data_IF_857836937116
#
_entry.id   IF_857836937116
#
_cell.length_a   1.000
_cell.length_b   1.000
_cell.length_c   1.000
_cell.angle_alpha   90.00
_cell.angle_beta   90.00
_cell.angle_gamma   90.00
#
_symmetry.space_group_name_H-M   'P 1'
#
loop_
_entity.id
_entity.type
_entity.pdbx_description
1 polymer ?
#
# COMPACT_ATOMS: atom_id res chain seq x y z
N UNK A 1 -10.07 35.90 -55.34
CA UNK A 1 -11.00 35.58 -55.63
C UNK A 1 -11.84 34.34 -55.23
N UNK A 2 -13.33 34.41 -54.94
CA UNK A 2 -14.19 33.83 -53.58
C UNK A 2 -14.81 32.61 -54.21
N UNK A 3 -14.77 31.51 -53.14
CA UNK A 3 -16.36 30.78 -52.98
C UNK A 3 -16.25 29.80 -51.33
N UNK A 4 -16.75 30.49 -50.92
CA UNK A 4 -18.50 30.10 -50.53
C UNK A 4 -18.25 28.53 -49.61
N UNK A 5 -17.99 28.22 -48.60
CA UNK A 5 -17.39 27.03 -47.18
C UNK A 5 -18.94 27.66 -47.04
N UNK A 6 -19.84 26.69 -46.84
CA UNK A 6 -21.57 26.63 -46.18
C UNK A 6 -21.36 26.10 -44.89
N UNK A 7 -22.20 27.01 -43.75
CA UNK A 7 -22.14 25.75 -42.79
C UNK A 7 -23.83 24.95 -43.34
N UNK A 8 -23.51 23.80 -42.70
CA UNK A 8 -25.02 23.33 -42.34
C UNK A 8 -25.03 23.03 -41.00
N UNK A 9 -25.81 23.52 -40.04
CA UNK A 9 -26.34 23.20 -39.04
C UNK A 9 -27.53 22.06 -39.05
N UNK A 10 -27.52 20.71 -38.85
CA UNK A 10 -27.78 19.91 -38.44
C UNK A 10 -28.59 20.12 -37.10
N UNK A 11 -29.76 20.26 -36.92
CA UNK A 11 -30.39 20.55 -35.44
C UNK A 11 -31.40 18.86 -35.39
N UNK A 12 -30.59 18.09 -34.16
CA UNK A 12 -30.88 17.06 -34.05
C UNK A 12 -32.16 17.13 -32.58
N UNK A 13 -33.14 16.83 -32.75
CA UNK A 13 -34.07 16.89 -32.01
C UNK A 13 -33.22 15.80 -30.48
N UNK A 14 -33.27 16.55 -29.30
CA UNK A 14 -32.69 15.67 -28.47
C UNK A 14 -34.46 14.76 -27.99
N UNK A 15 -34.68 14.10 -28.32
CA UNK A 15 -35.69 13.14 -27.70
C UNK A 15 -35.27 12.64 -25.66
N UNK A 16 -36.20 13.40 -24.58
CA UNK A 16 -35.81 13.50 -23.56
C UNK A 16 -36.24 11.70 -23.57
N UNK A 17 -34.72 10.87 -23.59
CA UNK A 17 -35.74 9.45 -22.82
C UNK A 17 -36.23 9.51 -21.72
N UNK A 18 -37.13 8.59 -20.99
CA UNK A 18 -37.87 9.13 -19.85
C UNK A 18 -36.94 8.09 -18.70
N UNK A 19 -36.91 8.82 -17.81
CA UNK A 19 -36.09 8.75 -16.54
C UNK A 19 -36.38 7.31 -16.08
N UNK A 20 -35.33 6.07 -16.28
CA UNK A 20 -35.61 5.23 -15.06
C UNK A 20 -35.57 5.49 -14.06
N UNK A 21 -36.46 4.96 -13.31
CA UNK A 21 -35.99 4.99 -11.94
C UNK A 21 -34.95 3.81 -11.86
N UNK A 22 -33.86 4.18 -11.54
CA UNK A 22 -33.18 3.16 -10.93
C UNK A 22 -33.72 2.23 -9.50
N UNK A 23 -34.12 1.02 -10.23
CA UNK A 23 -35.01 0.68 -8.56
C UNK A 23 -32.99 0.80 -7.63
N UNK A 24 -33.94 0.70 -6.38
CA UNK A 24 -32.86 0.62 -5.15
C UNK A 24 -31.84 -0.73 -5.15
N UNK A 25 -30.77 -1.04 -6.51
CA UNK A 25 -30.22 -2.27 -6.19
C UNK A 25 -29.33 -1.61 -5.15
N UNK A 26 -29.44 -2.71 -4.20
CA UNK A 26 -28.44 -2.95 -3.16
C UNK A 26 -27.23 -2.67 -3.36
N UNK A 27 -26.48 -2.04 -4.15
CA UNK A 27 -25.19 -2.06 -4.41
C UNK A 27 -24.34 -1.30 -3.72
N UNK A 28 -24.51 -1.58 -2.59
CA UNK A 28 -23.32 -1.38 -1.54
C UNK A 28 -21.84 -2.09 -1.91
N UNK A 29 -21.20 -1.33 -2.10
CA UNK A 29 -19.50 -2.20 -2.22
C UNK A 29 -19.33 -3.27 -1.57
N UNK A 30 -19.18 -4.19 -2.27
CA UNK A 30 -18.86 -5.54 -1.59
C UNK A 30 -17.40 -5.09 -0.90
N UNK A 31 -17.23 -4.96 0.68
CA UNK A 31 -16.05 -4.85 0.80
C UNK A 31 -15.15 -6.46 1.01
N UNK A 32 -13.34 -5.64 0.73
CA UNK A 32 -12.61 -6.64 0.01
C UNK A 32 -11.20 -6.66 1.06
N UNK A 33 -11.08 -7.76 1.33
CA UNK A 33 -9.84 -7.38 2.43
C UNK A 33 -8.63 -7.90 1.57
N UNK A 34 -7.21 -6.88 1.00
CA UNK A 34 -6.32 -7.66 0.46
C UNK A 34 -5.33 -8.15 1.90
N UNK A 35 -4.69 -9.56 1.27
CA UNK A 35 -3.43 -10.36 2.26
C UNK A 35 -4.28 -10.90 2.77
N UNK A 36 -4.79 -10.20 4.26
CA UNK A 36 -5.61 -10.87 5.49
C UNK A 36 -6.39 -10.01 5.87
N UNK A 37 -7.16 -10.87 7.07
CA UNK A 37 -8.46 -10.00 7.58
C UNK A 37 -8.16 -9.27 8.81
N UNK A 38 -9.06 -8.09 9.18
CA UNK A 38 -9.09 -7.18 9.94
C UNK A 38 -8.00 -7.65 11.71
N UNK A 39 -9.11 -9.37 12.06
CA UNK A 39 -9.05 -9.82 12.64
C UNK A 39 -7.55 -10.01 13.16
N UNK A 40 -6.65 -10.46 12.12
CA UNK A 40 -5.52 -10.84 12.30
C UNK A 40 -4.48 -9.60 12.82
N UNK A 41 -4.73 -8.49 12.29
CA UNK A 41 -4.16 -7.60 12.45
C UNK A 41 -4.51 -7.14 13.91
N UNK A 42 -5.53 -7.56 14.44
CA UNK A 42 -5.80 -6.48 16.05
C UNK A 42 -4.74 -6.47 16.63
N UNK A 43 -3.88 -8.12 16.79
CA UNK A 43 -2.57 -8.20 17.64
C UNK A 43 -1.33 -7.20 17.48
N UNK A 44 -1.18 -6.87 16.02
CA UNK A 44 -0.04 -6.62 15.43
C UNK A 44 -0.52 -4.95 15.76
N UNK A 45 -1.47 -4.47 15.39
CA UNK A 45 -2.59 -2.94 16.12
C UNK A 45 -2.02 -2.76 17.07
N UNK A 46 -1.95 -3.77 17.97
CA UNK A 46 -2.32 -3.45 19.65
C UNK A 46 -1.36 -3.09 19.94
N UNK A 47 0.11 -4.69 19.64
CA UNK A 47 1.88 -3.98 19.75
C UNK A 47 2.12 -2.93 19.41
N UNK A 48 1.71 -2.26 18.27
CA UNK A 48 2.34 -1.06 17.38
C UNK A 48 1.95 0.44 18.74
N UNK A 49 0.58 0.58 18.78
CA UNK A 49 0.11 0.95 19.64
C UNK A 49 0.57 0.97 21.37
N UNK A 50 0.97 0.22 21.84
CA UNK A 50 0.95 -0.44 23.56
C UNK A 50 2.55 0.20 23.47
N UNK A 51 3.52 -0.16 22.24
CA UNK A 51 5.02 -0.19 22.87
C UNK A 51 5.18 1.68 22.52
N UNK A 52 4.27 2.39 22.28
CA UNK A 52 4.38 3.88 22.31
C UNK A 52 3.78 4.42 23.42
N UNK A 53 4.16 3.32 24.75
CA UNK A 53 3.32 3.75 26.04
C UNK A 53 3.87 2.93 26.98
N UNK A 54 5.10 2.55 26.68
CA UNK A 54 6.43 2.03 27.72
C UNK A 54 6.82 2.69 28.66
N UNK A 55 7.01 4.01 28.31
CA UNK A 55 7.61 5.18 29.32
C UNK A 55 6.65 5.44 30.48
N UNK A 56 6.28 4.35 31.42
CA UNK A 56 5.03 3.98 31.97
C UNK A 56 4.79 5.17 33.17
N UNK A 57 5.68 5.83 33.62
CA UNK A 57 4.47 7.44 34.28
C UNK A 57 3.89 8.46 33.81
N UNK A 58 3.77 7.81 32.88
CA UNK A 58 3.05 9.55 32.29
C UNK A 58 2.11 9.34 30.75
N UNK A 59 1.03 7.90 31.57
CA UNK A 59 -0.18 7.82 30.50
C UNK A 59 -1.19 8.53 30.88
N UNK A 60 -1.03 9.66 31.36
CA UNK A 60 -1.72 11.28 31.01
C UNK A 60 -1.00 11.78 29.41
N UNK A 61 -1.77 11.77 28.66
CA UNK A 61 -1.53 12.42 27.19
C UNK A 61 -1.25 13.52 27.80
N UNK A 62 -0.18 13.74 27.20
CA UNK A 62 0.54 15.38 27.23
C UNK A 62 -0.26 16.55 27.18
N UNK A 63 -0.56 16.70 28.49
CA UNK A 63 -1.41 17.96 28.89
C UNK A 63 -1.85 19.01 27.79
N UNK A 64 -1.26 19.23 26.71
CA UNK A 64 -1.07 19.98 25.65
C UNK A 64 -2.55 19.88 24.51
N UNK A 65 -2.95 17.75 24.53
CA UNK A 65 -4.07 17.84 23.23
C UNK A 65 -5.55 17.56 24.72
N UNK A 66 -6.15 18.40 25.04
CA UNK A 66 -7.65 18.17 25.49
C UNK A 66 -8.14 17.41 24.84
N UNK A 67 -7.97 16.23 24.93
CA UNK A 67 -9.23 14.88 24.21
C UNK A 67 -8.48 13.65 23.83
N UNK A 68 -7.18 13.43 24.63
CA UNK A 68 -5.49 12.36 23.84
C UNK A 68 -6.29 10.96 23.67
N UNK A 69 -6.45 10.26 22.83
CA UNK A 69 -6.28 9.39 22.55
C UNK A 69 -5.29 9.19 20.85
N UNK A 70 -5.29 7.64 20.69
CA UNK A 70 -4.22 7.99 19.60
C UNK A 70 -4.89 8.00 18.19
N UNK A 71 -4.71 8.40 17.06
CA UNK A 71 -4.73 8.89 15.83
C UNK A 71 -4.42 7.88 14.73
N UNK A 72 -5.04 7.04 14.18
CA UNK A 72 -4.91 5.88 13.16
C UNK A 72 -4.83 6.61 11.89
N UNK A 73 -4.17 6.42 10.76
CA UNK A 73 -4.00 6.51 9.29
C UNK A 73 -4.17 5.19 9.05
N UNK A 74 -4.75 5.56 7.74
CA UNK A 74 -4.94 3.77 7.02
C UNK A 74 -4.59 4.07 5.16
N UNK A 75 -3.70 3.76 4.98
CA UNK A 75 -3.79 4.66 3.76
C UNK A 75 -3.55 3.59 2.62
N UNK A 76 -4.13 3.85 1.99
CA UNK A 76 -4.63 3.10 0.48
C UNK A 76 -5.99 1.98 0.69
N UNK A 77 -6.51 2.88 1.73
CA UNK A 77 -7.87 1.69 2.57
C UNK A 77 -8.75 0.83 1.09
N UNK A 78 -8.85 1.34 -0.07
CA UNK A 78 -9.55 0.60 -0.87
C UNK A 78 -11.25 0.50 -0.15
N UNK A 79 -11.83 -0.84 -0.34
CA UNK A 79 -12.85 -1.13 0.10
C UNK A 79 -12.42 -2.27 1.26
N UNK A 80 -11.42 -1.57 2.02
CA UNK A 80 -11.17 -2.11 3.32
C UNK A 80 -11.96 -1.75 4.67
N UNK A 81 -12.78 -2.67 5.07
CA UNK A 81 -13.40 -2.65 6.75
C UNK A 81 -12.50 -2.58 8.00
N UNK A 82 -11.09 -2.68 7.55
CA UNK A 82 -10.12 -2.43 8.71
C UNK A 82 -10.42 -1.18 9.59
N UNK A 83 -10.33 -0.02 8.99
CA UNK A 83 -11.42 1.34 9.68
C UNK A 83 -12.30 0.53 10.62
N UNK A 84 -13.30 0.38 10.14
CA UNK A 84 -14.65 0.50 10.39
C UNK A 84 -14.41 -1.11 12.18
N UNK A 85 -13.58 -2.33 11.34
CA UNK A 85 -13.50 -3.30 12.50
C UNK A 85 -12.49 -2.86 13.42
N UNK A 86 -11.41 -1.86 13.87
CA UNK A 86 -10.58 -1.14 14.39
C UNK A 86 -11.41 -0.35 15.56
N UNK A 87 -12.08 0.40 15.02
CA UNK A 87 -13.09 1.25 16.26
C UNK A 87 -14.37 0.21 16.62
N UNK A 88 -15.06 -0.98 15.82
CA UNK A 88 -15.33 -1.80 16.34
C UNK A 88 -15.18 -2.65 17.41
N UNK A 89 -13.62 -3.26 17.72
CA UNK A 89 -13.26 -3.71 18.12
C UNK A 89 -12.10 -2.94 19.62
N UNK A 90 -12.37 -2.23 19.77
CA UNK A 90 -11.24 -1.06 19.85
C UNK A 90 -11.49 -1.26 21.91
N UNK A 91 -12.19 -2.04 22.39
CA UNK A 91 -12.24 -2.33 23.73
C UNK A 91 -11.34 -3.73 23.62
N UNK A 92 -11.23 -4.43 22.61
CA UNK A 92 -9.92 -5.98 22.62
C UNK A 92 -8.80 -4.94 22.51
N UNK A 93 -8.34 -3.96 21.79
CA UNK A 93 -6.87 -3.50 21.57
C UNK A 93 -6.36 -3.02 22.94
N UNK A 94 -7.28 -2.85 23.87
CA UNK A 94 -7.16 -2.97 25.24
C UNK A 94 -7.23 -4.18 26.13
N UNK A 95 -6.28 -4.79 26.93
CA UNK A 95 -6.78 -5.60 27.77
C UNK A 95 -6.65 -4.83 29.30
N UNK A 96 -8.34 -5.34 29.30
CA UNK A 96 -8.96 -4.12 30.83
C UNK A 96 -8.22 -5.57 31.98
N UNK A 97 -7.35 -6.39 31.53
CA UNK A 97 -7.16 -7.36 32.91
C UNK A 97 -6.11 -7.11 33.41
N UNK A 98 -5.17 -6.23 32.96
CA UNK A 98 -3.81 -6.05 32.96
C UNK A 98 -3.62 -4.82 33.66
N UNK A 99 -4.19 -3.68 33.22
CA UNK A 99 -4.14 -2.50 33.66
C UNK A 99 -5.56 -1.79 34.23
N UNK A 100 -5.20 -1.47 35.33
CA UNK A 100 -5.94 -1.01 36.14
C UNK A 100 -7.07 0.13 35.86
N UNK A 101 -7.26 -0.22 34.95
CA UNK A 101 -8.16 1.06 34.42
C UNK A 101 -9.17 1.50 36.03
N UNK A 102 -9.22 3.00 35.91
CA UNK A 102 -9.81 3.67 36.49
C UNK A 102 -11.31 3.52 35.78
N UNK A 103 -12.32 3.15 37.10
CA UNK A 103 -13.29 2.73 36.34
C UNK A 103 -14.58 4.02 36.54
N UNK A 104 -13.88 5.01 35.82
CA UNK A 104 -14.63 6.09 35.59
C UNK A 104 -13.59 6.65 34.06
N UNK A 105 -12.64 5.98 33.81
CA UNK A 105 -12.48 6.80 32.73
C UNK A 105 -12.87 6.52 31.25
N UNK A 106 -14.37 7.13 30.49
CA UNK A 106 -14.80 7.09 29.36
C UNK A 106 -13.94 7.43 27.89
N UNK A 107 -12.49 7.15 28.32
CA UNK A 107 -11.54 7.27 26.94
C UNK A 107 -11.38 6.68 26.41
N UNK A 108 -11.82 6.80 24.53
CA UNK A 108 -11.71 6.18 23.09
C UNK A 108 -10.12 6.03 23.27
N UNK A 109 -9.62 5.17 23.06
CA UNK A 109 -8.27 4.84 22.67
C UNK A 109 -7.73 5.50 21.41
N UNK A 110 -8.80 5.01 20.05
CA UNK A 110 -8.22 5.58 18.99
C UNK A 110 -9.55 6.70 19.08
N UNK A 111 -8.74 7.90 19.17
CA UNK A 111 -9.53 9.25 19.26
C UNK A 111 -10.10 9.93 17.42
N UNK A 112 -9.18 8.94 16.55
CA UNK A 112 -9.68 9.31 15.43
C UNK A 112 -8.96 8.41 14.09
N UNK A 113 -9.26 7.74 13.25
CA UNK A 113 -9.24 7.20 12.19
C UNK A 113 -10.09 7.73 10.52
N UNK A 114 -8.36 7.96 10.25
CA UNK A 114 -8.68 8.33 8.69
C UNK A 114 -8.37 7.55 8.17
N UNK A 115 -9.22 6.83 6.72
CA UNK A 115 -8.68 6.26 5.75
C UNK A 115 -8.80 6.87 4.30
N UNK A 116 -7.53 6.51 3.86
CA UNK A 116 -7.43 7.48 2.67
C UNK A 116 -7.00 6.44 1.52
N UNK A 117 -7.73 6.98 0.29
CA UNK A 117 -7.25 6.41 -0.89
C UNK A 117 -7.26 7.22 -2.09
N UNK A 118 -7.07 6.87 -3.22
CA UNK A 118 -7.37 7.94 -4.76
C UNK A 118 -8.70 7.60 -5.50
N UNK A 119 -9.34 6.58 -5.02
CA UNK A 119 -10.33 5.80 -5.84
C UNK A 119 -11.60 6.76 -4.46
N UNK A 120 -11.93 8.07 -4.86
CA UNK A 120 -12.97 9.01 -4.26
C UNK A 120 -14.81 8.29 -4.24
N UNK A 121 -14.49 7.67 -5.20
CA UNK A 121 -15.81 6.60 -5.33
C UNK A 121 -15.90 5.68 -4.92
N UNK A 122 -15.09 4.88 -4.33
CA UNK A 122 -14.92 3.82 -3.29
C UNK A 122 -15.34 4.02 -2.19
N UNK A 123 -14.15 5.58 -1.89
CA UNK A 123 -14.31 5.91 -0.66
C UNK A 123 -16.01 6.21 0.08
N UNK A 124 -16.70 7.07 -0.78
CA UNK A 124 -17.64 7.70 -0.62
C UNK A 124 -18.88 6.79 -0.38
N UNK A 125 -18.93 5.34 -1.50
CA UNK A 125 -19.39 3.93 -1.07
C UNK A 125 -19.53 3.77 0.38
N UNK A 126 -17.60 3.04 1.13
CA UNK A 126 -17.94 3.06 2.24
C UNK A 126 -18.51 3.69 3.47
N UNK A 127 -18.38 5.03 3.49
CA UNK A 127 -19.22 6.53 3.96
C UNK A 127 -20.37 5.74 4.39
N UNK A 128 -20.98 5.74 2.98
CA UNK A 128 -22.66 5.56 3.36
C UNK A 128 -22.74 3.95 4.10
N UNK A 129 -21.74 3.26 3.45
CA UNK A 129 -22.01 1.93 4.50
C UNK A 129 -22.02 2.19 5.76
N UNK A 130 -20.93 2.78 6.06
CA UNK A 130 -20.49 2.96 7.57
C UNK A 130 -21.62 3.98 8.27
N UNK A 131 -22.16 5.08 7.27
CA UNK A 131 -23.12 5.97 7.99
C UNK A 131 -24.60 4.47 8.11
N UNK A 132 -24.88 3.64 7.15
CA UNK A 132 -25.99 2.66 7.30
C UNK A 132 -25.73 1.66 8.85
N UNK A 133 -24.70 1.42 8.79
CA UNK A 133 -24.24 0.39 10.26
C UNK A 133 -24.70 1.54 10.91
N UNK A 134 -24.39 2.88 11.22
CA UNK A 134 -24.89 3.65 12.22
C UNK A 134 -25.97 3.37 12.74
N UNK A 135 -26.97 3.95 11.63
CA UNK A 135 -28.48 3.83 11.73
C UNK A 135 -29.06 2.51 12.17
N UNK A 136 -28.45 1.50 11.32
CA UNK A 136 -28.81 0.19 12.07
C UNK A 136 -28.37 -0.19 13.87
N UNK A 137 -27.25 0.47 14.13
CA UNK A 137 -27.02 0.16 15.86
C UNK A 137 -27.76 0.88 16.49
N UNK A 138 -27.97 2.34 15.83
CA UNK A 138 -29.27 3.08 16.57
C UNK A 138 -30.58 2.76 16.58
N UNK A 139 -30.96 2.23 15.85
CA UNK A 139 -32.36 1.10 15.86
C UNK A 139 -32.58 -0.04 16.43
N UNK A 140 -31.91 -0.40 16.59
CA UNK A 140 -31.23 -1.59 17.45
C UNK A 140 -31.64 -1.31 19.14
N UNK A 141 -30.65 -0.33 19.68
CA UNK A 141 -30.30 0.09 20.87
C UNK A 141 -32.01 0.90 21.01
N UNK A 142 -32.81 1.77 20.20
CA UNK A 142 -34.05 2.44 20.70
C UNK A 142 -34.96 0.88 20.93
N UNK A 143 -35.19 0.26 20.24
CA UNK A 143 -35.78 -1.38 20.38
C UNK A 143 -35.99 -1.86 21.91
N UNK A 144 -34.40 -1.76 22.64
CA UNK A 144 -33.98 -2.53 23.46
C UNK A 144 -35.08 -2.11 24.96
N UNK A 145 -34.32 -0.28 24.48
CA UNK A 145 -35.92 0.50 25.82
C UNK A 145 -36.97 0.45 26.19
N UNK A 146 -37.34 -0.33 24.79
CA UNK A 146 -39.10 -0.50 24.88
C UNK A 146 -39.50 -1.11 25.55
N UNK A 147 -38.75 -2.63 25.78
CA UNK A 147 -39.03 -4.15 26.40
C UNK A 147 -38.86 -4.24 27.29
N UNK A 148 -38.00 -2.99 28.17
CA UNK A 148 -37.16 -3.48 29.89
C UNK A 148 -38.60 -2.87 30.46
N UNK A 149 -39.13 -1.39 29.99
CA UNK A 149 -40.15 -0.28 30.44
C UNK A 149 -41.17 -1.44 31.12
N UNK A 150 -41.55 -2.68 30.56
CA UNK A 150 -42.94 -3.38 31.19
C UNK A 150 -42.55 -4.18 32.02
N UNK A 151 -41.40 -4.35 32.68
CA UNK A 151 -41.05 -5.24 34.12
C UNK A 151 -40.97 -4.46 34.91
N UNK A 152 -42.21 -4.64 35.97
CA UNK A 152 -42.65 -4.20 37.56
C UNK A 152 -41.38 -3.76 38.40
N UNK A 153 -41.17 -2.52 39.16
CA UNK A 153 -41.15 -2.14 40.61
C UNK A 153 -39.65 -3.45 41.14
N UNK A 154 -38.48 -2.22 40.63
CA UNK A 154 -37.27 -2.87 41.05
C UNK A 154 -36.24 -0.88 41.27
N UNK A 155 -36.49 -0.41 41.95
CA UNK A 155 -35.56 1.00 41.59
C UNK A 155 -34.09 0.82 41.61
N UNK A 156 -33.26 1.04 40.82
CA UNK A 156 -31.66 1.01 40.76
C UNK A 156 -30.78 1.27 39.51
N UNK A 157 -31.49 0.80 38.29
CA UNK A 157 -30.76 0.92 37.35
C UNK A 157 -30.70 1.36 35.87
N UNK A 158 -31.84 2.44 35.65
CA UNK A 158 -31.74 3.31 34.67
C UNK A 158 -31.02 4.49 34.06
N UNK A 159 -29.72 4.43 34.71
CA UNK A 159 -28.13 5.37 34.19
C UNK A 159 -27.42 4.22 33.29
N UNK A 160 -27.50 3.17 33.58
CA UNK A 160 -26.53 1.93 32.67
C UNK A 160 -27.01 2.49 31.07
N UNK A 161 -28.08 2.59 30.44
CA UNK A 161 -28.79 2.42 29.49
C UNK A 161 -28.57 3.43 28.18
N UNK A 162 -28.61 4.90 29.23
CA UNK A 162 -28.06 5.93 28.27
C UNK A 162 -26.99 6.55 28.32
N UNK A 163 -26.41 6.00 29.16
CA UNK A 163 -25.04 6.10 28.66
C UNK A 163 -24.29 5.14 27.71
N UNK A 164 -24.77 4.02 27.71
CA UNK A 164 -24.05 2.82 26.41
C UNK A 164 -24.63 2.94 24.85
N UNK A 165 -25.77 3.88 25.08
CA UNK A 165 -26.01 4.67 23.75
C UNK A 165 -25.53 6.50 23.40
N UNK A 166 -24.97 6.70 23.33
CA UNK A 166 -23.97 7.73 23.67
C UNK A 166 -22.45 7.29 23.53
N UNK A 167 -21.83 6.31 23.56
CA UNK A 167 -20.49 5.88 23.42
C UNK A 167 -20.49 5.37 21.92
N UNK A 168 -21.94 5.00 21.55
CA UNK A 168 -21.55 4.08 20.04
C UNK A 168 -21.99 5.03 18.79
N UNK A 169 -22.34 6.36 19.42
CA UNK A 169 -22.61 7.91 18.55
C UNK A 169 -21.20 8.58 18.56
N UNK A 170 -20.70 7.95 19.30
CA UNK A 170 -19.27 8.97 19.38
C UNK A 170 -18.36 7.74 18.97
N UNK A 171 -18.63 6.77 18.30
CA UNK A 171 -17.60 5.66 18.00
C UNK A 171 -17.47 6.15 16.31
N UNK A 172 -18.99 6.41 16.07
CA UNK A 172 -19.42 6.51 14.62
C UNK A 172 -18.77 7.42 14.05
N UNK A 173 -18.38 8.60 14.87
CA UNK A 173 -17.83 9.75 14.30
C UNK A 173 -16.25 10.16 14.49
N UNK A 174 -15.53 8.79 14.52
CA UNK A 174 -14.59 8.43 14.77
C UNK A 174 -13.41 8.41 13.53
N UNK A 175 -14.21 8.12 12.34
CA UNK A 175 -13.67 7.44 10.96
C UNK A 175 -14.46 8.01 10.03
N UNK A 176 -13.25 8.58 9.43
CA UNK A 176 -12.90 9.78 8.29
C UNK A 176 -12.70 9.33 6.98
N UNK A 177 -13.28 9.48 5.84
CA UNK A 177 -12.45 9.12 4.69
C UNK A 177 -12.20 10.30 3.89
N UNK A 178 -10.94 10.03 3.42
CA UNK A 178 -10.03 11.23 2.40
C UNK A 178 -9.29 10.81 1.12
N UNK A 179 -10.29 11.67 0.29
CA UNK A 179 -9.54 10.89 -1.09
C UNK A 179 -8.30 11.76 -1.49
N UNK A 180 -7.03 11.09 -1.62
CA UNK A 180 -6.20 11.80 -2.29
C UNK A 180 -4.89 10.84 -2.83
N UNK A 181 -4.80 11.41 -3.72
CA UNK A 181 -3.80 10.81 -4.65
C UNK A 181 -2.12 11.25 -3.91
N UNK A 182 -1.99 9.76 -3.43
CA UNK A 182 -0.56 9.66 -2.78
C UNK A 182 0.72 10.17 -3.75
N UNK A 183 0.53 9.82 -5.12
CA UNK A 183 1.44 10.55 -5.92
C UNK A 183 1.76 11.34 -6.66
N UNK A 184 0.46 12.40 -6.16
CA UNK A 184 0.62 13.70 -6.31
C UNK A 184 0.31 14.80 -5.51
N UNK A 185 -0.45 14.56 -4.37
CA UNK A 185 -0.44 15.42 -3.55
C UNK A 185 -0.43 14.56 -2.22
N UNK A 186 -0.09 15.37 -1.11
CA UNK A 186 -0.24 15.32 0.06
C UNK A 186 -1.39 15.07 1.15
N UNK A 187 -1.74 14.38 1.68
CA UNK A 187 -2.94 14.27 2.81
C UNK A 187 -2.83 15.32 3.80
N UNK A 188 -4.29 15.68 3.37
CA UNK A 188 -4.35 17.26 4.34
C UNK A 188 -4.22 17.56 6.07
N UNK A 189 -3.23 16.73 6.16
CA UNK A 189 -3.18 17.11 7.77
C UNK A 189 -1.24 17.36 8.18
N UNK A 190 -1.50 18.32 9.21
CA UNK A 190 -0.33 18.65 9.62
C UNK A 190 0.77 17.81 9.72
N UNK A 191 1.85 17.90 9.58
CA UNK A 191 3.01 16.78 10.42
C UNK A 191 2.66 16.42 11.63
N UNK A 192 3.34 15.38 12.06
CA UNK A 192 2.69 14.75 13.18
C UNK A 192 1.91 14.40 14.07
N UNK A 193 0.73 14.18 12.99
CA UNK A 193 -0.53 14.35 13.49
C UNK A 193 -0.72 12.52 13.74
N UNK A 194 -0.33 12.06 13.43
CA UNK A 194 -1.04 10.98 13.37
C UNK A 194 0.48 9.72 14.53
N UNK A 195 0.34 9.30 15.22
CA UNK A 195 0.12 7.96 15.96
C UNK A 195 0.82 6.48 15.26
N UNK A 196 -0.18 6.40 14.48
CA UNK A 196 -0.20 4.98 13.75
C UNK A 196 -0.49 5.33 11.99
N UNK A 197 0.23 4.68 11.37
CA UNK A 197 -0.44 4.54 9.99
C UNK A 197 0.06 3.13 9.55
N UNK A 198 -1.23 2.75 9.03
CA UNK A 198 -1.50 1.43 8.62
C UNK A 198 -1.28 1.67 7.05
N UNK A 199 -0.53 -0.01 6.54
CA UNK A 199 -0.40 0.29 5.01
C UNK A 199 -0.52 -1.44 4.80
N UNK A 200 -1.73 -1.43 4.09
CA UNK A 200 -1.69 -3.49 3.16
C UNK A 200 -1.82 -2.97 2.00
N UNK A 201 -0.79 -3.48 1.49
CA UNK A 201 -0.23 -3.31 0.21
C UNK A 201 -0.70 -2.50 -0.74
N UNK A 202 -0.71 -1.37 -0.29
CA UNK A 202 -0.32 0.27 -0.79
C UNK A 202 1.02 0.52 -1.61
N UNK A 203 2.06 0.46 -0.39
CA UNK A 203 3.30 0.22 -0.93
C UNK A 203 3.40 -1.05 -2.47
N UNK A 204 2.79 -1.69 -2.12
CA UNK A 204 2.63 -3.08 -2.79
C UNK A 204 2.32 -2.53 -4.24
N UNK A 205 1.09 -1.62 -4.66
CA UNK A 205 1.03 -1.09 -5.43
C UNK A 205 1.88 0.04 -6.14
N UNK A 206 2.41 0.76 -5.05
CA UNK A 206 3.45 1.82 -5.42
C UNK A 206 4.65 1.12 -6.18
N UNK A 207 5.51 0.61 -5.81
CA UNK A 207 6.70 -0.46 -6.38
C UNK A 207 7.06 -0.33 -8.03
N UNK A 208 5.97 -0.25 -8.26
CA UNK A 208 5.94 0.03 -9.92
C UNK A 208 6.67 1.49 -10.20
N UNK A 209 6.80 2.29 -9.68
CA UNK A 209 7.38 3.60 -10.00
C UNK A 209 7.49 4.11 -8.61
N UNK A 210 8.84 4.40 -8.86
CA UNK A 210 9.95 4.97 -7.53
C UNK A 210 9.70 6.18 -6.73
N UNK A 211 9.16 7.45 -8.07
CA UNK A 211 8.89 8.37 -7.74
C UNK A 211 7.52 7.88 -7.08
N UNK A 212 6.08 7.31 -6.99
CA UNK A 212 5.06 6.91 -6.37
C UNK A 212 5.73 6.61 -5.02
N UNK A 213 6.39 5.39 -4.49
CA UNK A 213 6.84 4.51 -3.40
C UNK A 213 7.59 5.88 -2.94
N UNK A 214 8.51 6.68 -3.25
CA UNK A 214 9.30 7.57 -2.37
C UNK A 214 8.43 8.79 -1.78
N UNK A 215 7.12 9.62 -2.92
CA UNK A 215 5.95 9.95 -1.81
C UNK A 215 5.49 9.54 -0.92
N UNK A 216 4.86 8.22 -1.28
CA UNK A 216 3.99 7.09 -0.48
C UNK A 216 4.94 7.35 1.16
N UNK A 217 6.63 7.01 0.90
CA UNK A 217 7.23 7.05 2.54
C UNK A 217 7.15 8.16 2.61
N UNK A 218 8.06 8.90 2.29
CA UNK A 218 8.19 10.65 2.67
C UNK A 218 6.94 11.09 3.26
N UNK A 219 5.59 10.40 2.43
CA UNK A 219 4.83 11.53 3.39
C UNK A 219 4.32 10.52 4.69
N UNK A 220 4.44 9.21 4.51
CA UNK A 220 4.24 8.35 5.69
C UNK A 220 5.11 8.80 7.34
N UNK A 221 6.11 9.37 6.19
CA UNK A 221 7.09 9.46 7.79
C UNK A 221 6.68 10.93 8.20
N UNK A 222 6.71 12.08 7.32
CA UNK A 222 5.98 13.48 7.43
C UNK A 222 4.53 13.18 8.65
N UNK A 223 3.80 12.63 8.55
CA UNK A 223 2.61 12.28 9.35
C UNK A 223 2.93 12.08 10.31
N UNK A 224 3.57 11.17 10.68
CA UNK A 224 4.16 10.37 12.15
C UNK A 224 4.67 10.88 13.10
N UNK A 225 4.32 10.96 14.32
CA UNK A 225 5.01 11.92 15.74
C UNK A 225 6.30 11.43 15.92
N UNK A 226 6.89 12.48 15.76
CA UNK A 226 8.47 12.15 15.94
C UNK A 226 9.18 11.54 17.44
N UNK A 227 8.00 11.06 18.19
CA UNK A 227 8.30 10.47 19.43
C UNK A 227 6.95 8.71 19.34
N UNK A 228 7.75 8.45 18.75
CA UNK A 228 6.93 6.41 18.70
C UNK A 228 5.96 6.41 17.86
N UNK A 229 5.91 7.29 17.06
CA UNK A 229 5.34 7.26 15.93
C UNK A 229 5.81 5.86 15.04
N UNK A 230 4.28 4.89 14.63
CA UNK A 230 4.68 3.89 14.22
C UNK A 230 4.04 3.62 12.75
N UNK A 231 5.05 3.17 11.87
CA UNK A 231 4.33 2.50 10.48
C UNK A 231 4.16 1.13 10.78
N UNK A 232 3.20 0.50 10.19
CA UNK A 232 2.73 -0.77 10.12
C UNK A 232 2.55 -1.26 8.40
N UNK A 233 3.54 -2.19 7.75
CA UNK A 233 3.65 -2.33 6.23
C UNK A 233 3.12 -3.70 6.27
N UNK A 234 1.97 -4.49 5.69
CA UNK A 234 1.92 -5.39 5.32
C UNK A 234 2.07 -5.61 3.52
N UNK A 235 2.85 -6.59 3.90
CA UNK A 235 3.11 -7.13 2.50
C UNK A 235 3.47 -8.16 1.78
N UNK A 236 3.33 -8.35 0.13
CA UNK A 236 3.22 -9.88 -0.27
C UNK A 236 4.70 -9.63 -0.80
N UNK A 237 5.38 -8.42 -0.85
CA UNK A 237 6.41 -8.30 -1.69
C UNK A 237 7.95 -9.33 -0.77
N UNK A 238 9.06 -9.56 -1.43
CA UNK A 238 9.91 -10.34 -0.65
C UNK A 238 10.78 -9.11 0.33
N UNK A 239 10.96 -10.19 1.42
CA UNK A 239 11.73 -9.61 3.00
C UNK A 239 13.01 -8.40 2.24
N UNK A 240 13.56 -9.23 1.27
CA UNK A 240 15.17 -9.18 0.67
C UNK A 240 14.89 -7.51 0.06
N UNK A 241 13.72 -7.25 -0.42
CA UNK A 241 13.22 -5.55 -0.92
C UNK A 241 12.94 -5.27 -0.23
N UNK A 242 11.83 -5.07 0.79
CA UNK A 242 11.10 -4.27 2.06
C UNK A 242 11.98 -3.75 2.50
N UNK A 243 12.75 -5.02 3.42
CA UNK A 243 13.56 -4.81 4.65
C UNK A 243 15.24 -3.23 4.15
N UNK A 244 15.40 -2.93 3.00
CA UNK A 244 16.54 -2.36 2.97
C UNK A 244 15.80 -0.63 2.78
N UNK A 245 14.68 -1.26 1.52
CA UNK A 245 13.82 -0.05 1.46
C UNK A 245 13.86 0.76 2.55
N UNK A 246 12.92 0.35 3.94
CA UNK A 246 12.13 1.21 4.59
C UNK A 246 13.79 1.44 5.74
N UNK A 247 14.96 -0.22 6.01
CA UNK A 247 15.69 0.85 7.13
C UNK A 247 16.79 1.51 6.76
N UNK A 248 17.21 1.92 5.59
CA UNK A 248 18.13 2.50 4.78
C UNK A 248 17.49 3.54 4.25
N UNK A 249 15.99 3.91 4.02
CA UNK A 249 15.45 5.16 3.89
C UNK A 249 16.07 6.54 4.16
N UNK A 250 16.77 7.29 3.35
CA UNK A 250 17.57 8.54 4.16
C UNK A 250 16.66 9.67 4.65
N UNK A 251 16.94 9.88 5.67
CA UNK A 251 16.85 10.76 6.57
C UNK A 251 15.35 10.61 7.58
N UNK A 252 14.82 9.40 7.17
CA UNK A 252 13.70 8.07 7.79
C UNK A 252 14.48 7.38 8.99
N UNK A 253 14.89 8.86 10.28
CA UNK A 253 15.16 7.79 11.35
C UNK A 253 13.70 7.19 12.62
N UNK A 254 14.31 5.58 12.04
CA UNK A 254 13.38 4.67 12.00
C UNK A 254 14.26 3.10 12.45
N UNK A 255 13.30 2.46 13.42
CA UNK A 255 14.06 1.24 13.55
C UNK A 255 12.56 0.04 13.04
N UNK A 256 13.26 -0.84 12.25
CA UNK A 256 12.33 -2.04 11.34
C UNK A 256 12.10 -3.26 12.24
N UNK A 257 11.51 -3.60 12.43
CA UNK A 257 10.87 -5.16 13.01
C UNK A 257 10.61 -5.95 11.83
N UNK A 258 10.62 -7.04 11.83
CA UNK A 258 9.65 -8.22 11.17
C UNK A 258 9.57 -9.22 11.49
N UNK A 259 8.07 -9.59 11.59
CA UNK A 259 7.08 -10.93 11.53
C UNK A 259 6.46 -11.41 10.39
N UNK A 260 6.57 -12.33 10.73
CA UNK A 260 5.43 -13.50 9.28
C UNK A 260 4.50 -13.56 9.87
N UNK A 261 3.36 -13.31 8.92
CA UNK A 261 1.38 -13.72 9.11
C UNK A 261 1.27 -14.82 8.09
N UNK A 262 0.01 -15.58 8.57
CA UNK A 262 -0.71 -16.13 7.55
C UNK A 262 -1.67 -15.56 6.79
N UNK A 263 -1.60 -15.71 5.65
CA UNK A 263 -2.53 -14.76 4.39
C UNK A 263 -3.81 -15.35 4.39
N UNK A 264 -5.00 -14.37 4.76
CA UNK A 264 -6.01 -14.87 4.65
C UNK A 264 -7.00 -14.11 3.37
N UNK A 265 -6.79 -14.59 2.11
CA UNK A 265 -7.21 -14.47 1.29
C UNK A 265 -9.25 -14.80 1.54
N UNK A 266 -9.84 -14.38 1.81
CA UNK A 266 -11.34 -14.52 2.00
C UNK A 266 -11.62 -14.82 0.69
N UNK A 267 -11.59 -16.30 0.37
CA UNK A 267 -12.63 -16.91 -0.59
C UNK A 267 -14.41 -16.27 -0.67
N UNK A 268 -14.85 -15.49 -0.94
CA UNK A 268 -15.97 -15.04 -0.76
C UNK A 268 -16.78 -15.42 -1.55
N UNK A 269 -16.53 -16.99 -1.99
CA UNK A 269 -17.19 -17.69 -2.70
C UNK A 269 -17.85 -18.77 -2.31
N UNK A 270 -17.65 -19.07 -0.73
CA UNK A 270 -18.18 -19.99 0.14
C UNK A 270 -19.59 -20.09 0.75
N UNK A 271 -19.90 -19.08 0.30
CA UNK A 271 -21.86 -18.73 0.76
C UNK A 271 -22.69 -19.27 0.18
N UNK A 272 -21.83 -20.21 -1.24
CA UNK A 272 -23.31 -20.81 -2.02
C UNK A 272 -23.31 -22.06 -1.70
N UNK A 273 -22.59 -22.89 -0.85
CA UNK A 273 -22.44 -24.20 0.11
C UNK A 273 -22.93 -24.57 0.94
N UNK A 274 -23.11 -23.91 2.00
CA UNK A 274 -24.05 -24.22 3.16
C UNK A 274 -25.06 -24.22 3.66
N UNK A 275 -25.88 -24.97 2.32
CA UNK A 275 -27.45 -24.95 3.01
C UNK A 275 -27.56 -26.51 3.38
N UNK A 276 -26.64 -26.93 4.38
CA UNK A 276 -27.12 -28.25 4.61
C UNK A 276 -26.19 -28.22 6.18
N UNK A 277 -27.47 -28.07 7.03
CA UNK A 277 -26.83 -28.90 8.78
C UNK A 277 -26.88 -27.95 10.06
N UNK A 278 -27.62 -27.74 11.00
CA UNK A 278 -27.75 -27.04 11.93
C UNK A 278 -26.68 -27.80 12.66
N UNK A 279 -25.38 -27.22 13.11
CA UNK A 279 -24.34 -27.63 14.22
C UNK A 279 -24.17 -26.48 15.08
N UNK A 280 -24.67 -26.22 16.66
CA UNK A 280 -23.95 -25.12 17.25
C UNK A 280 -22.41 -25.35 17.27
N UNK A 281 -22.11 -23.71 17.44
CA UNK A 281 -20.84 -23.09 17.34
C UNK A 281 -20.10 -23.23 18.29
N UNK A 282 -19.46 -24.46 18.84
CA UNK A 282 -18.41 -24.71 19.91
C UNK A 282 -17.10 -24.15 19.18
N UNK A 283 -16.91 -23.19 20.84
CA UNK A 283 -15.20 -22.26 20.26
C UNK A 283 -14.31 -23.15 19.98
N UNK A 284 -13.36 -22.78 18.73
CA UNK A 284 -12.07 -22.84 18.47
C UNK A 284 -11.55 -21.91 19.05
N UNK A 285 -10.68 -21.84 20.09
CA UNK A 285 -9.40 -20.86 20.10
C UNK A 285 -8.04 -21.90 19.84
N UNK A 286 -8.28 -21.02 18.95
CA UNK A 286 -6.86 -21.51 18.15
C UNK A 286 -6.17 -20.03 18.55
N UNK A 287 -4.88 -20.88 19.47
CA UNK A 287 -4.16 -20.33 20.22
C UNK A 287 -2.82 -19.66 18.80
N UNK A 288 -2.82 -18.79 18.15
CA UNK A 288 -1.52 -18.40 17.10
C UNK A 288 -0.38 -18.82 18.07
N UNK A 289 0.31 -19.98 17.85
CA UNK A 289 1.63 -19.82 17.93
C UNK A 289 2.83 -19.33 17.10
N UNK A 290 3.61 -18.23 17.10
CA UNK A 290 4.42 -17.95 16.62
C UNK A 290 5.17 -18.95 16.56
N UNK A 291 5.97 -20.09 15.50
CA UNK A 291 7.00 -20.77 15.84
C UNK A 291 8.33 -20.20 14.61
N UNK A 292 9.66 -20.17 15.42
CA UNK A 292 10.88 -20.00 14.76
C UNK A 292 10.91 -21.26 14.42
N UNK A 293 11.08 -21.66 13.16
CA UNK A 293 11.99 -23.22 12.83
C UNK A 293 13.40 -22.63 12.49
N UNK A 294 14.20 -23.65 12.70
CA UNK A 294 15.56 -24.18 12.27
C UNK A 294 15.67 -25.40 10.73
N UNK A 295 15.75 -24.79 9.85
CA UNK A 295 16.48 -25.61 8.40
C UNK A 295 16.23 -26.65 8.54
N UNK A 296 15.63 -27.66 7.68
CA UNK A 296 15.98 -28.66 6.71
C UNK A 296 15.06 -28.61 5.21
N UNK A 297 16.36 -29.04 4.58
CA UNK A 297 15.86 -28.76 3.14
C UNK A 297 14.55 -28.50 2.23
N UNK A 298 15.07 -27.97 0.56
CA UNK A 298 14.06 -27.30 -0.01
C UNK A 298 13.89 -28.52 -1.32
N UNK A 299 12.44 -28.49 -1.82
CA UNK A 299 12.55 -27.81 -3.04
C UNK A 299 10.75 -28.17 -3.16
N UNK A 300 9.16 -28.47 -2.24
CA UNK A 300 8.45 -28.35 -2.45
C UNK A 300 7.58 -27.42 -1.22
N UNK A 301 7.70 -27.77 -0.39
CA UNK A 301 7.11 -27.11 1.04
C UNK A 301 7.56 -25.72 1.11
N UNK A 302 8.57 -25.35 0.79
CA UNK A 302 9.28 -23.79 1.22
C UNK A 302 8.53 -22.89 0.12
N UNK A 303 8.28 -23.13 -1.00
CA UNK A 303 7.58 -22.05 -1.70
C UNK A 303 5.86 -22.11 -1.80
N UNK A 304 5.49 -23.01 -1.09
CA UNK A 304 4.11 -23.62 -1.09
C UNK A 304 3.49 -22.80 0.31
N UNK A 305 4.59 -22.56 1.43
CA UNK A 305 4.75 -21.56 2.60
C UNK A 305 4.60 -20.67 2.16
N UNK A 306 5.49 -19.77 1.36
CA UNK A 306 5.97 -18.49 1.24
C UNK A 306 4.53 -17.85 0.40
N UNK A 307 3.49 -18.62 -0.55
CA UNK A 307 2.40 -18.31 -1.05
C UNK A 307 1.66 -18.14 -0.02
N UNK A 308 1.41 -19.14 0.64
CA UNK A 308 0.33 -18.51 1.64
C UNK A 308 0.23 -17.53 3.57
N UNK A 309 1.87 -16.86 3.23
CA UNK A 309 2.45 -15.87 3.85
C UNK A 309 2.67 -14.20 3.95
N UNK A 310 2.55 -13.35 4.09
CA UNK A 310 2.87 -12.05 4.20
C UNK A 310 3.62 -11.86 4.93
N UNK A 311 4.07 -10.56 4.59
CA UNK A 311 5.66 -9.60 5.73
C UNK A 311 4.88 -8.84 6.48
N UNK A 312 4.86 -8.67 7.67
CA UNK A 312 4.57 -7.22 8.56
C UNK A 312 5.75 -6.96 8.90
N UNK A 313 6.03 -5.81 8.15
CA UNK A 313 6.86 -4.79 8.78
C UNK A 313 6.89 -3.85 9.76
N UNK A 314 7.25 -3.02 10.89
CA UNK A 314 6.67 -2.17 12.27
C UNK A 314 8.11 -1.58 12.30
N UNK A 315 7.78 -0.25 11.36
CA UNK A 315 8.95 1.07 11.07
C UNK A 315 8.71 1.78 12.42
N UNK A 316 9.30 1.73 13.57
CA UNK A 316 9.17 2.95 14.88
C UNK A 316 9.86 4.26 14.78
N UNK A 317 9.68 5.04 14.51
CA UNK A 317 10.62 6.38 14.80
C UNK A 317 11.20 6.08 16.18
N UNK A 318 12.48 6.56 15.61
CA UNK A 318 13.53 6.81 16.75
C UNK A 318 13.19 8.32 17.54
N UNK A 319 12.62 8.71 19.30
CA UNK A 319 12.86 9.94 19.93
C UNK A 319 14.10 10.01 19.40
N UNK A 320 14.60 11.55 18.64
CA UNK A 320 15.68 12.34 18.46
C UNK A 320 15.32 13.34 18.83
N UNK A 321 16.32 14.21 19.11
CA UNK A 321 16.52 15.52 20.05
C UNK A 321 16.93 16.56 18.61
N UNK A 322 15.10 17.29 18.11
CA UNK A 322 14.92 18.09 17.27
C UNK A 322 15.28 18.00 15.74
N UNK A 323 15.06 17.21 14.82
CA UNK A 323 14.97 16.62 13.57
C UNK A 323 14.46 17.26 13.15
N UNK A 324 14.52 18.46 12.56
CA UNK A 324 12.77 19.10 11.36
C UNK A 324 12.12 17.96 10.42
N UNK A 325 11.61 17.53 10.81
CA UNK A 325 10.49 16.79 10.02
C UNK A 325 10.41 17.40 8.38
N UNK A 326 10.47 19.10 8.23
CA UNK A 326 10.56 19.28 7.21
C UNK A 326 11.50 19.26 6.01
N UNK A 327 12.86 18.93 6.63
CA UNK A 327 14.00 18.34 5.72
C UNK A 327 14.45 17.08 5.27
N UNK A 328 13.08 16.71 5.23
CA UNK A 328 13.56 14.96 4.29
C UNK A 328 13.73 15.71 2.82
N UNK A 329 14.52 15.36 1.85
CA UNK A 329 14.96 15.34 0.97
C UNK A 329 13.99 14.34 0.17
N UNK A 330 13.18 14.23 -0.59
CA UNK A 330 12.44 13.54 -1.49
C UNK A 330 13.17 12.79 -2.64
N UNK A 331 13.88 13.65 -3.11
CA UNK A 331 15.35 13.24 -4.05
C UNK A 331 16.31 12.42 -3.66
N UNK A 332 16.78 12.29 -2.68
CA UNK A 332 17.10 11.15 -2.25
C UNK A 332 16.74 9.79 -2.08
N UNK A 333 15.11 10.38 -1.45
CA UNK A 333 14.42 9.46 -1.59
C UNK A 333 13.95 8.33 -2.75
N UNK A 334 13.91 8.83 -3.38
CA UNK A 334 13.19 8.60 -4.99
C UNK A 334 14.65 7.77 -5.73
N UNK A 335 15.61 8.48 -5.44
CA UNK A 335 17.40 7.77 -5.78
C UNK A 335 17.25 6.41 -5.29
N UNK A 336 17.10 6.46 -3.44
CA UNK A 336 17.00 5.18 -2.66
C UNK A 336 16.10 4.30 -2.85
N UNK A 337 14.70 4.75 -3.59
CA UNK A 337 14.05 3.20 -4.01
C UNK A 337 14.63 2.59 -4.90
N UNK A 338 14.99 3.74 -6.15
CA UNK A 338 15.54 2.99 -7.07
C UNK A 338 16.34 2.38 -7.07
N UNK A 339 18.13 2.80 -6.45
CA UNK A 339 18.92 1.64 -6.44
C UNK A 339 18.49 0.50 -5.63
N UNK A 340 17.54 0.32 -4.39
CA UNK A 340 16.66 -0.87 -3.74
C UNK A 340 16.40 -1.49 -4.76
N UNK A 341 15.54 -0.81 -5.47
CA UNK A 341 14.63 -1.77 -6.83
C UNK A 341 15.69 -2.11 -7.29
N UNK A 342 16.92 -1.48 -8.17
CA UNK A 342 17.57 -2.04 -9.27
C UNK A 342 18.27 -3.15 -8.23
N UNK A 343 18.91 -3.29 -7.51
CA UNK A 343 19.79 -4.15 -6.71
C UNK A 343 18.74 -4.98 -6.61
N UNK A 344 17.76 -5.44 -6.16
CA UNK A 344 16.48 -6.22 -5.71
C UNK A 344 16.52 -7.31 -7.44
N UNK A 345 15.94 -6.58 -8.49
CA UNK A 345 16.05 -7.21 -9.23
C UNK A 345 16.93 -7.66 -10.40
N UNK A 346 18.32 -6.72 -10.53
CA UNK A 346 19.34 -7.42 -10.81
C UNK A 346 20.07 -9.00 -9.55
N UNK A 347 19.85 -8.38 -8.76
CA UNK A 347 20.41 -9.82 -8.06
C UNK A 347 19.03 -11.29 -8.26
N UNK A 348 17.33 -10.80 -8.34
CA UNK A 348 16.79 -12.02 -8.40
C UNK A 348 16.18 -12.59 -9.84
N UNK A 349 16.24 -11.63 -11.06
CA UNK A 349 15.54 -11.42 -12.23
C UNK A 349 17.00 -10.88 -13.12
N UNK A 350 18.29 -11.73 -12.94
CA UNK A 350 19.12 -10.78 -14.12
C UNK A 350 18.65 -10.84 -15.59
N UNK A 351 18.06 -9.64 -15.77
CA UNK A 351 18.02 -9.60 -17.09
C UNK A 351 19.66 -10.77 -18.43
N UNK A 352 20.66 -10.39 -17.61
CA UNK A 352 21.98 -10.59 -18.75
C UNK A 352 22.81 -11.67 -17.52
N UNK A 353 21.87 -12.94 -17.69
CA UNK A 353 22.44 -14.17 -17.42
C UNK A 353 23.23 -14.25 -18.22
N UNK A 354 24.35 -15.04 -17.52
CA UNK A 354 25.85 -15.51 -18.74
C UNK A 354 25.54 -16.62 -19.91
N UNK A 355 24.22 -17.41 -19.64
CA UNK A 355 23.59 -18.53 -21.26
C UNK A 355 23.24 -17.29 -22.28
N UNK A 356 22.10 -16.26 -21.70
CA UNK A 356 21.87 -15.36 -22.36
C UNK A 356 23.02 -14.56 -23.13
N UNK A 357 23.83 -13.97 -22.20
CA UNK A 357 24.55 -13.35 -22.76
C UNK A 357 25.32 -14.12 -24.30
N UNK A 358 25.77 -15.08 -24.07
CA UNK A 358 26.32 -16.39 -24.89
C UNK A 358 24.92 -16.15 -26.02
N UNK A 359 24.12 -16.87 -25.82
CA UNK A 359 23.01 -16.50 -27.14
C UNK A 359 23.48 -15.23 -27.78
N UNK A 360 22.82 -14.25 -27.26
CA UNK A 360 23.19 -12.83 -27.86
C UNK A 360 24.53 -12.84 -28.83
N UNK A 361 25.80 -13.39 -28.23
CA UNK A 361 27.06 -13.22 -28.75
C UNK A 361 26.72 -13.88 -30.03
N UNK A 362 26.40 -15.09 -29.84
CA UNK A 362 25.92 -16.23 -31.14
C UNK A 362 25.18 -15.49 -32.14
N UNK A 363 24.23 -15.35 -31.67
CA UNK A 363 23.13 -14.12 -32.34
C UNK A 363 23.84 -13.42 -33.49
N UNK A 364 24.57 -12.22 -32.68
CA UNK A 364 25.31 -11.16 -33.62
C UNK A 364 26.70 -11.95 -34.51
N UNK A 365 27.54 -12.98 -34.08
CA UNK A 365 28.18 -13.42 -34.59
C UNK A 365 28.27 -14.37 -36.12
N UNK A 366 26.74 -14.61 -36.38
CA UNK A 366 25.96 -15.40 -37.24
C UNK A 366 25.12 -14.80 -38.32
N UNK A 367 24.63 -13.74 -37.61
CA UNK A 367 23.54 -12.80 -38.49
C UNK A 367 24.43 -11.44 -38.99
N UNK A 368 25.13 -11.36 -37.55
CA UNK A 368 25.78 -9.90 -38.13
C UNK A 368 26.50 -9.39 -39.22
N UNK A 369 26.90 -7.98 -39.82
CA UNK A 369 27.27 -7.98 -40.91
C UNK A 369 28.46 -7.17 -40.71
N UNK A 370 29.21 -6.93 -41.06
CA UNK A 370 30.75 -6.01 -41.11
C UNK A 370 31.92 -5.99 -39.96
N UNK A 371 33.14 -5.44 -39.29
CA UNK A 371 33.81 -6.36 -38.91
C UNK A 371 33.92 -4.86 -37.82
N UNK A 372 33.73 -4.68 -36.40
CA UNK A 372 32.84 -5.81 -35.61
C UNK A 372 31.60 -6.21 -36.34
N UNK A 373 30.62 -7.23 -35.99
CA UNK A 373 29.36 -7.56 -36.43
C UNK A 373 28.30 -6.90 -35.79
N UNK A 374 27.22 -6.26 -36.41
CA UNK A 374 26.54 -5.33 -36.28
C UNK A 374 24.80 -5.89 -36.96
N UNK A 375 24.04 -5.88 -36.02
CA UNK A 375 22.52 -6.26 -36.03
C UNK A 375 21.62 -5.05 -36.55
N UNK A 376 21.05 -4.96 -37.47
CA UNK A 376 19.80 -3.94 -37.54
C UNK A 376 19.11 -3.79 -36.24
N UNK A 377 18.37 -3.01 -35.89
CA UNK A 377 17.38 -2.43 -34.43
C UNK A 377 16.35 -3.60 -34.83
N UNK A 378 15.77 -4.57 -35.50
CA UNK A 378 14.65 -5.13 -35.97
C UNK A 378 15.36 -6.59 -35.32
N UNK A 379 16.28 -6.55 -36.04
CA UNK A 379 17.34 -8.28 -35.75
C UNK A 379 17.81 -7.70 -34.00
N UNK A 380 18.30 -6.66 -33.89
CA UNK A 380 18.75 -6.64 -32.19
C UNK A 380 17.70 -6.82 -31.60
N UNK A 381 16.55 -6.20 -31.77
CA UNK A 381 14.81 -6.35 -30.96
C UNK A 381 15.07 -8.28 -30.88
N UNK A 382 15.07 -8.71 -31.85
CA UNK A 382 15.08 -10.38 -32.22
C UNK A 382 15.70 -11.19 -30.86
N UNK A 383 16.96 -10.92 -31.20
CA UNK A 383 17.98 -11.42 -30.39
C UNK A 383 18.40 -10.80 -28.63
N UNK A 384 17.78 -9.75 -28.79
CA UNK A 384 17.93 -9.26 -27.43
C UNK A 384 16.59 -9.85 -26.29
N UNK A 385 15.49 -9.89 -26.75
CA UNK A 385 14.33 -10.40 -26.16
C UNK A 385 13.61 -11.62 -26.82
N UNK A 386 13.10 -12.38 -25.59
CA UNK A 386 12.52 -13.61 -25.52
C UNK A 386 10.81 -13.19 -26.28
N UNK A 387 10.18 -14.76 -26.60
CA UNK A 387 8.99 -14.37 -27.49
C UNK A 387 7.80 -13.95 -26.43
N UNK A 388 8.21 -14.23 -24.73
CA UNK A 388 7.35 -13.67 -23.93
C UNK A 388 7.59 -12.46 -23.51
N UNK A 389 8.84 -11.66 -23.23
CA UNK A 389 9.38 -10.71 -22.90
C UNK A 389 8.79 -9.72 -24.54
N UNK A 390 8.64 -10.01 -25.70
CA UNK A 390 8.34 -9.11 -26.21
C UNK A 390 6.57 -9.50 -26.55
N UNK A 391 5.83 -10.14 -25.92
CA UNK A 391 4.79 -10.14 -25.90
C UNK A 391 4.24 -8.80 -24.96
N UNK A 392 5.31 -8.81 -24.21
CA UNK A 392 4.82 -6.97 -22.96
C UNK A 392 5.72 -5.94 -23.43
N UNK A 393 7.09 -6.08 -23.98
CA UNK A 393 8.01 -5.00 -24.89
C UNK A 393 7.81 -4.97 -26.21
N UNK A 394 6.65 -4.04 -26.62
CA UNK A 394 6.22 -4.03 -28.34
C UNK A 394 8.40 -3.47 -28.78
N UNK A 395 8.46 -3.51 -30.19
CA UNK A 395 9.14 -3.22 -30.57
C UNK A 395 9.27 -1.58 -30.74
N UNK A 396 8.27 -0.92 -31.03
CA UNK A 396 8.08 0.35 -30.58
C UNK A 396 8.91 1.28 -29.39
N UNK A 397 8.13 0.52 -28.20
CA UNK A 397 8.91 0.63 -26.68
C UNK A 397 10.52 0.59 -26.73
N UNK A 398 10.48 -0.63 -27.30
CA UNK A 398 12.08 -0.93 -27.14
C UNK A 398 12.90 0.31 -28.45
N UNK A 399 12.17 0.68 -29.39
CA UNK A 399 12.84 2.10 -30.12
C UNK A 399 12.40 3.02 -29.07
N UNK A 400 12.20 3.57 -28.34
CA UNK A 400 11.86 4.11 -27.77
C UNK A 400 13.02 4.57 -26.57
N UNK A 401 13.19 3.49 -25.44
CA UNK A 401 14.24 3.31 -25.16
C UNK A 401 15.54 3.10 -25.28
N UNK A 402 15.80 2.51 -26.83
CA UNK A 402 17.04 2.31 -27.80
C UNK A 402 17.25 4.65 -27.98
N UNK A 403 16.37 5.25 -28.17
CA UNK A 403 16.84 6.67 -28.57
C UNK A 403 16.73 6.90 -27.47
N UNK A 404 16.47 7.08 -25.89
CA UNK A 404 16.64 7.62 -24.51
C UNK A 404 17.85 6.64 -24.44
N UNK A 405 18.46 5.97 -24.55
CA UNK A 405 20.17 5.30 -24.13
C UNK A 405 20.81 5.90 -24.92
N UNK A 406 20.55 6.10 -26.57
CA UNK A 406 21.32 6.67 -27.29
C UNK A 406 21.62 8.55 -26.90
N UNK A 407 20.77 9.35 -26.78
CA UNK A 407 20.76 10.77 -26.48
C UNK A 407 21.82 10.50 -25.26
N UNK A 408 21.50 9.91 -24.22
CA UNK A 408 22.47 9.64 -22.56
C UNK A 408 23.70 9.96 -23.05
N UNK A 409 23.73 8.92 -23.89
CA UNK A 409 25.57 8.54 -24.73
C UNK A 409 26.19 9.37 -25.05
N UNK A 410 24.99 10.59 -25.84
CA UNK A 410 25.59 11.52 -26.59
C UNK A 410 25.88 12.56 -25.63
N UNK A 411 24.94 12.96 -24.73
CA UNK A 411 25.43 14.22 -23.23
C UNK A 411 26.66 13.44 -22.45
N UNK A 412 27.33 12.42 -22.44
CA UNK A 412 28.08 11.96 -21.20
C UNK A 412 29.93 12.81 -21.81
N UNK A 413 29.96 12.49 -23.11
CA UNK A 413 31.04 12.75 -24.22
C UNK A 413 30.91 14.75 -23.85
N UNK A 414 31.76 15.16 -23.33
CA UNK A 414 32.58 16.28 -23.11
C UNK A 414 32.59 17.01 -24.35
N UNK A 415 32.41 18.04 -24.96
CA UNK A 415 32.70 19.16 -25.89
C UNK A 415 34.30 19.34 -26.32
N UNK A 416 34.71 19.21 -25.19
CA UNK A 416 36.40 19.56 -24.93
C UNK A 416 37.31 19.07 -25.23
N UNK A 417 37.31 17.76 -25.62
CA UNK A 417 38.16 16.78 -26.01
C UNK A 417 38.46 16.68 -27.31
N UNK A 418 38.39 17.64 -27.79
CA UNK A 418 38.94 17.69 -29.48
C UNK A 418 40.27 18.08 -29.26
N UNK A 419 40.60 16.91 -30.20
CA UNK A 419 42.12 16.67 -31.22
C UNK A 419 43.19 15.72 -30.25
N UNK A 420 42.38 14.44 -30.43
CA UNK A 420 43.27 13.43 -30.74
C UNK A 420 42.91 11.91 -30.92
N UNK A 421 42.42 11.93 -32.34
CA UNK A 421 41.55 10.44 -32.79
C UNK A 421 41.80 9.48 -32.43
N UNK A 422 41.22 9.28 -30.80
CA UNK A 422 40.82 7.75 -30.23
C UNK A 422 39.41 7.52 -30.47
N UNK A 423 39.38 6.46 -31.74
CA UNK A 423 38.07 6.15 -32.13
C UNK A 423 37.02 5.47 -31.07
N UNK A 424 36.56 6.05 -30.23
CA UNK A 424 35.29 6.09 -29.55
C UNK A 424 34.25 6.03 -31.03
N UNK A 425 33.64 4.93 -31.37
CA UNK A 425 32.84 4.59 -32.45
C UNK A 425 31.66 5.76 -32.22
N UNK A 426 31.02 6.29 -33.07
CA UNK A 426 29.80 7.15 -33.05
C UNK A 426 28.79 5.76 -33.09
N UNK A 427 27.83 5.73 -32.11
CA UNK A 427 27.13 5.41 -31.76
C UNK A 427 25.77 5.22 -32.80
N UNK A 428 25.65 4.08 -33.64
CA UNK A 428 24.55 3.86 -34.99
C UNK A 428 23.20 3.86 -34.50
N UNK A 429 22.76 4.84 -34.82
CA UNK A 429 21.55 5.20 -34.89
C UNK A 429 20.38 4.27 -35.09
N UNK A 430 20.62 3.13 -36.61
CA UNK A 430 19.99 1.93 -36.83
C UNK A 430 20.57 0.77 -36.81
N UNK A 431 21.57 0.70 -35.99
CA UNK A 431 21.87 -0.70 -35.74
C UNK A 431 22.89 -0.84 -34.41
N UNK A 432 23.12 -1.70 -33.87
CA UNK A 432 23.91 -2.17 -32.80
C UNK A 432 25.13 -2.77 -33.04
N UNK A 433 26.08 -2.94 -32.43
CA UNK A 433 27.54 -3.79 -32.07
C UNK A 433 26.76 -4.56 -31.12
N UNK A 434 27.74 -5.75 -30.57
CA UNK A 434 27.60 -6.68 -29.68
C UNK A 434 27.51 -5.54 -28.79
N UNK A 435 28.89 -5.47 -28.47
CA UNK A 435 29.31 -4.38 -27.18
C UNK A 435 27.98 -3.72 -26.37
N UNK A 436 27.29 -2.88 -27.21
CA UNK A 436 26.26 -1.97 -27.44
C UNK A 436 25.19 -2.52 -26.98
N UNK A 437 24.72 -3.66 -27.84
CA UNK A 437 23.78 -4.34 -27.13
C UNK A 437 23.43 -4.81 -25.85
N UNK A 438 24.53 -5.28 -25.33
CA UNK A 438 25.09 -5.75 -24.04
C UNK A 438 24.91 -4.76 -22.96
N UNK A 439 25.77 -3.12 -23.52
CA UNK A 439 25.31 -2.04 -22.43
C UNK A 439 24.29 -1.43 -22.47
N UNK A 440 23.09 -1.88 -23.41
CA UNK A 440 21.74 -1.36 -23.56
C UNK A 440 20.74 -2.11 -22.81
N UNK A 441 20.94 -3.66 -22.83
CA UNK A 441 20.25 -4.29 -21.86
C UNK A 441 21.09 -4.29 -20.49
N UNK A 442 22.13 -3.86 -20.08
CA UNK A 442 22.93 -3.62 -18.91
C UNK A 442 22.18 -2.21 -18.22
N UNK A 443 21.69 -1.40 -19.14
CA UNK A 443 20.82 -0.48 -18.62
C UNK A 443 19.57 0.25 -18.51
N UNK A 444 18.88 -1.04 -19.20
CA UNK A 444 17.44 -1.72 -19.11
C UNK A 444 17.30 -2.00 -18.02
N UNK A 445 17.83 -3.04 -17.77
CA UNK A 445 18.35 -3.38 -16.38
C UNK A 445 18.56 -2.55 -14.68
#
# INVERSE_FOLDING_TARGET
MASHSSTVEHLLDHEVAPSRQKEDSNDLVRPFEWLTSPESLLPIVRSALVANSADSTCFLPSQSTVGGGCRVLHVGSGSSVLGEYLLEHEDELFDTATTQQPQNCQYSFISQLVNVDKDQETLDTMKVRWEKLRRQHQSQCSTCQISEANETDGETDTATASTRSCLIDARFNRLEFCGTDLSQQGIPYPNASFDLVLDKSTLDCTLCSDSATAWLLHEVYRLLRPQDGTYVLISFHHLELLYPLLQNCPGMNWTVSHSVMDRHIEDLDRSKNNNTSNKNPTALTQQQTVSFETAQSPTTSAEYSNRRTVHVLVARRVPEQKVDTNDLNLEAIIQHVHDTNDDWYKAQHPMLTAERCQGIQHEFQTNGTGNPPQLSLPQCYQALFTDEERDHLSYEYFLEDWHAFVEQRKTLVPPEESIEETTKGTISTDSMTLDIALSFLEEMQ
#
